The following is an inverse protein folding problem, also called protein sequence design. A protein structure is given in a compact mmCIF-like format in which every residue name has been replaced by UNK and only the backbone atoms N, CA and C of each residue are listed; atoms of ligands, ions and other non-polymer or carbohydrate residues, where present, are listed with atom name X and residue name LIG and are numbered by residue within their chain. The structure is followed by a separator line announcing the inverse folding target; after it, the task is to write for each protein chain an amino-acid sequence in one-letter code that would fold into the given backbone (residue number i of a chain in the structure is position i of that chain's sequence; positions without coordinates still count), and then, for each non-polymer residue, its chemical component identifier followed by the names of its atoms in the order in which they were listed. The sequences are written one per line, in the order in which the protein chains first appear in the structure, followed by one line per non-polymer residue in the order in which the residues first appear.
data_IF_783275050231
#
_entry.id   IF_783275050231
#
_cell.length_a   1.000
_cell.length_b   1.000
_cell.length_c   1.000
_cell.angle_alpha   90.00
_cell.angle_beta   90.00
_cell.angle_gamma   90.00
#
_symmetry.space_group_name_H-M   'P 1'
#
loop_
_entity.id
_entity.type
_entity.pdbx_description
1 polymer ?
#
# COMPACT_ATOMS: atom_id res chain seq x y z
N UNK A 1 36.21 45.73 37.09
CA UNK A 1 35.15 44.74 37.62
C UNK A 1 33.98 45.08 36.31
N UNK A 2 33.85 43.98 35.53
CA UNK A 2 32.36 43.21 35.23
C UNK A 2 32.81 41.87 34.21
N UNK A 3 32.51 41.51 34.15
CA UNK A 3 31.96 39.95 33.39
C UNK A 3 32.35 40.17 31.88
N UNK A 4 33.43 38.96 31.76
CA UNK A 4 33.12 37.55 30.57
C UNK A 4 31.72 37.28 30.77
N UNK A 5 31.20 37.33 29.39
CA UNK A 5 30.34 36.46 29.03
C UNK A 5 30.82 35.75 27.21
N UNK A 6 31.49 35.14 27.58
CA UNK A 6 31.78 33.71 26.28
C UNK A 6 30.61 33.32 26.05
N UNK A 7 29.54 33.71 25.03
CA UNK A 7 28.75 33.13 24.11
C UNK A 7 29.29 31.83 23.18
N UNK A 8 29.20 30.75 23.84
CA UNK A 8 29.19 29.32 23.00
C UNK A 8 27.90 30.01 21.48
N UNK A 9 28.64 29.99 20.25
CA UNK A 9 28.29 29.75 19.54
C UNK A 9 27.64 28.11 19.69
N UNK A 10 26.32 27.59 20.13
CA UNK A 10 26.09 26.51 19.66
C UNK A 10 26.47 26.20 17.99
N UNK A 11 26.85 25.14 17.59
CA UNK A 11 26.44 25.12 15.86
C UNK A 11 25.51 24.36 15.80
N UNK A 12 24.23 24.85 15.69
CA UNK A 12 23.02 24.87 15.11
C UNK A 12 23.66 23.74 13.51
N UNK A 13 24.16 22.40 13.64
CA UNK A 13 23.87 21.28 11.98
C UNK A 13 22.45 21.95 12.03
N UNK A 14 22.62 22.29 11.03
CA UNK A 14 21.75 22.65 9.60
C UNK A 14 20.94 21.39 9.27
N UNK A 15 20.64 20.35 9.85
CA UNK A 15 20.65 19.12 9.46
C UNK A 15 20.03 19.05 7.94
N UNK A 16 20.17 18.79 6.75
CA UNK A 16 19.54 19.12 5.52
C UNK A 16 18.41 17.87 5.54
N UNK A 17 17.46 18.30 6.19
CA UNK A 17 16.38 16.91 5.63
C UNK A 17 16.19 16.41 4.30
N UNK A 18 16.39 15.14 3.82
CA UNK A 18 16.40 15.30 2.01
C UNK A 18 14.81 15.74 1.92
N UNK A 19 14.91 17.16 1.06
CA UNK A 19 13.74 18.06 0.64
C UNK A 19 13.37 17.19 -0.88
N UNK A 20 12.91 15.67 -0.74
CA UNK A 20 12.11 15.37 -1.73
C UNK A 20 11.71 14.15 -0.94
N UNK A 21 11.61 13.78 0.04
CA UNK A 21 10.90 12.58 0.52
C UNK A 21 9.41 12.59 0.30
N UNK A 22 8.69 11.72 -0.79
CA UNK A 22 7.36 12.21 -0.71
C UNK A 22 6.08 12.57 0.59
N UNK A 23 5.68 13.64 0.97
CA UNK A 23 4.98 13.73 2.07
C UNK A 23 3.48 12.68 1.89
N UNK A 24 3.41 11.57 2.12
CA UNK A 24 2.21 10.82 2.22
C UNK A 24 2.61 9.80 3.79
N UNK A 25 2.71 10.29 4.54
CA UNK A 25 2.99 10.22 5.70
C UNK A 25 2.04 10.57 6.88
N UNK A 26 0.62 9.94 6.19
CA UNK A 26 -0.47 10.25 7.12
C UNK A 26 -1.81 9.23 6.64
N UNK A 27 -1.60 7.95 7.02
CA UNK A 27 -2.51 6.87 7.40
C UNK A 27 -2.84 6.05 5.85
N UNK A 28 -2.01 5.87 5.01
CA UNK A 28 -2.65 5.09 3.86
C UNK A 28 -1.31 3.40 4.35
N UNK A 29 -2.41 2.62 4.81
CA UNK A 29 -1.92 1.50 5.54
C UNK A 29 -1.28 0.96 3.76
N UNK A 30 -0.08 0.85 3.54
CA UNK A 30 0.89 -0.02 2.63
C UNK A 30 1.83 -0.56 2.82
N UNK A 31 1.99 -1.52 1.22
CA UNK A 31 2.99 -2.50 1.53
C UNK A 31 2.88 -3.35 0.20
N UNK A 32 4.06 -4.57 0.29
CA UNK A 32 4.19 -5.49 -0.40
C UNK A 32 3.77 -6.73 -0.23
N UNK A 33 2.98 -7.12 -1.27
CA UNK A 33 2.70 -8.84 -0.93
C UNK A 33 3.64 -9.75 -1.88
N UNK A 34 3.66 -10.86 -0.97
CA UNK A 34 3.96 -12.08 -1.90
C UNK A 34 2.95 -13.27 -1.98
N UNK A 35 2.22 -13.79 -2.53
CA UNK A 35 0.96 -14.96 -2.33
C UNK A 35 1.71 -16.31 -3.07
N UNK A 36 1.27 -17.46 -2.46
CA UNK A 36 1.56 -18.68 -2.91
C UNK A 36 -0.12 -19.40 -2.96
N UNK A 37 -0.28 -20.15 -4.03
CA UNK A 37 -1.40 -20.43 -4.57
C UNK A 37 -0.80 -22.20 -4.66
N UNK A 38 -1.21 -23.10 -3.85
CA UNK A 38 -1.45 -24.76 -3.85
C UNK A 38 -2.42 -24.53 -4.92
N UNK A 39 -2.46 -24.53 -6.41
CA UNK A 39 -3.39 -25.94 -7.15
C UNK A 39 -3.11 -27.54 -7.38
N UNK A 40 -4.10 -27.87 -7.09
CA UNK A 40 -3.78 -29.44 -7.07
C UNK A 40 -3.19 -30.01 -8.49
N UNK A 41 -3.89 -28.99 -9.59
CA UNK A 41 -3.06 -29.14 -11.56
C UNK A 41 -1.81 -29.23 -11.51
N UNK A 42 -1.12 -27.97 -10.88
CA UNK A 42 0.36 -27.73 -10.69
C UNK A 42 1.47 -28.08 -10.02
N UNK A 43 2.52 -28.49 -10.85
CA UNK A 43 3.67 -28.91 -10.48
C UNK A 43 4.48 -28.12 -9.60
N UNK A 44 4.02 -26.57 -9.69
CA UNK A 44 4.66 -25.83 -8.22
C UNK A 44 3.56 -24.58 -7.75
N UNK A 45 3.57 -24.18 -6.85
CA UNK A 45 2.78 -23.23 -6.50
C UNK A 45 2.87 -21.59 -7.81
N UNK A 46 1.50 -21.08 -7.48
CA UNK A 46 1.13 -20.15 -8.52
C UNK A 46 1.65 -18.83 -7.66
N UNK A 47 2.80 -18.09 -7.79
CA UNK A 47 3.35 -17.40 -6.88
C UNK A 47 2.96 -15.94 -7.40
N UNK A 48 2.20 -15.23 -7.18
CA UNK A 48 1.79 -13.64 -6.90
C UNK A 48 2.56 -12.90 -6.15
N UNK A 49 3.04 -11.51 -6.73
CA UNK A 49 3.78 -10.54 -6.19
C UNK A 49 2.92 -9.26 -6.77
N UNK A 50 2.84 -8.17 -5.47
CA UNK A 50 2.67 -7.21 -5.88
C UNK A 50 2.60 -5.97 -4.87
N UNK A 51 1.24 -5.29 -4.77
CA UNK A 51 1.56 -4.13 -3.63
C UNK A 51 0.09 -3.90 -3.37
N UNK A 52 0.11 -3.61 -2.23
CA UNK A 52 -1.52 -3.03 -1.33
C UNK A 52 -1.74 -1.47 -1.05
N UNK A 53 -2.64 -1.19 -0.90
CA UNK A 53 -3.08 0.09 -0.06
C UNK A 53 -4.28 -0.11 0.18
N UNK A 54 -4.60 0.54 1.54
CA UNK A 54 -5.81 0.66 2.44
C UNK A 54 -5.91 2.61 2.48
N UNK A 55 -7.04 2.49 1.84
CA UNK A 55 -7.86 4.10 1.74
C UNK A 55 -8.78 3.99 3.13
N UNK A 56 -8.98 4.53 4.02
CA UNK A 56 -9.20 4.74 5.14
C UNK A 56 -10.48 5.50 4.87
N UNK A 57 -10.22 6.36 4.78
CA UNK A 57 -11.48 7.45 3.88
C UNK A 57 -12.71 6.75 3.21
N UNK A 58 -12.28 6.05 2.35
CA UNK A 58 -13.18 4.66 1.83
C UNK A 58 -13.92 3.84 1.82
N UNK A 59 -12.67 3.37 3.11
CA UNK A 59 -12.63 2.03 3.83
C UNK A 59 -12.15 1.01 2.92
N UNK A 60 -11.36 0.97 1.64
CA UNK A 60 -11.41 0.53 1.03
C UNK A 60 -9.79 -0.22 0.76
N UNK A 61 -9.63 -1.06 0.46
CA UNK A 61 -8.49 -2.06 0.11
C UNK A 61 -8.03 -2.36 -1.36
N UNK A 62 -7.24 -1.26 -1.75
CA UNK A 62 -6.81 -1.49 -3.23
C UNK A 62 -5.37 -2.65 -3.18
N UNK A 63 -5.45 -3.84 -4.10
CA UNK A 63 -4.86 -4.88 -4.36
C UNK A 63 -4.35 -4.82 -5.49
N UNK A 64 -2.72 -4.30 -5.82
CA UNK A 64 -2.43 -4.50 -6.76
C UNK A 64 -1.39 -5.62 -7.33
N UNK A 65 -2.15 -7.00 -8.16
CA UNK A 65 -1.15 -7.88 -8.43
C UNK A 65 -0.08 -7.20 -9.67
N UNK A 66 1.56 -7.41 -9.53
CA UNK A 66 1.99 -7.37 -10.62
C UNK A 66 2.60 -8.01 -11.67
N UNK A 67 2.78 -9.23 -10.93
CA UNK A 67 3.12 -10.55 -11.59
C UNK A 67 2.64 -11.73 -11.03
N UNK A 68 2.48 -12.46 -11.75
CA UNK A 68 2.49 -12.96 -13.10
C UNK A 68 1.64 -12.52 -13.78
N UNK A 69 0.45 -12.13 -13.18
CA UNK A 69 -0.66 -11.38 -13.84
C UNK A 69 -0.79 -9.92 -13.46
N UNK A 70 -1.04 -8.71 -14.11
CA UNK A 70 -1.30 -7.12 -13.49
C UNK A 70 -2.64 -7.18 -13.36
N UNK A 71 -3.28 -6.86 -12.19
CA UNK A 71 -4.21 -6.57 -11.90
C UNK A 71 -4.90 -5.90 -10.44
N UNK A 72 -5.82 -5.10 -10.62
CA UNK A 72 -6.31 -3.97 -9.81
C UNK A 72 -7.66 -4.76 -9.23
N UNK A 73 -7.08 -4.84 -7.54
CA UNK A 73 -8.76 -5.21 -7.37
C UNK A 73 -9.04 -3.50 -6.09
N UNK A 74 -10.47 -3.79 -5.97
CA UNK A 74 -10.62 -2.61 -5.30
C UNK A 74 -11.95 -3.52 -4.10
N UNK A 75 -11.43 -4.00 -3.15
CA UNK A 75 -12.10 -4.34 -2.27
C UNK A 75 -12.87 -3.44 -0.80
N UNK A 76 -14.03 -3.62 -1.12
CA UNK A 76 -14.62 -2.93 0.50
C UNK A 76 -15.73 -3.30 0.92
N UNK A 77 -16.45 -2.92 2.16
CA UNK A 77 -17.58 -3.28 2.51
C UNK A 77 -18.95 -3.87 1.25
N UNK A 78 -19.18 -3.41 0.29
CA UNK A 78 -20.10 -3.99 -0.75
C UNK A 78 -19.34 -5.22 -1.94
N UNK A 79 -18.35 -5.49 -1.53
CA UNK A 79 -17.51 -6.71 -2.18
C UNK A 79 -16.10 -6.51 -2.91
N UNK A 80 -15.56 -7.18 -4.12
CA UNK A 80 -14.86 -6.85 -4.94
C UNK A 80 -15.00 -6.61 -6.01
N UNK A 81 -14.50 -5.72 -6.77
CA UNK A 81 -14.55 -5.06 -8.32
C UNK A 81 -12.94 -5.29 -8.47
N UNK A 82 -12.63 -5.41 -9.94
CA UNK A 82 -11.31 -5.26 -10.55
C UNK A 82 -11.36 -4.40 -11.76
N UNK A 83 -10.60 -3.30 -11.45
CA UNK A 83 -10.57 -2.16 -12.24
C UNK A 83 -9.73 -3.10 -13.93
N UNK A 84 -10.70 -2.36 -15.07
CA UNK A 84 -9.81 -2.92 -16.22
C UNK A 84 -8.82 -2.22 -16.78
N UNK A 85 -8.67 -2.02 -17.31
CA UNK A 85 -7.53 -1.56 -18.67
C UNK A 85 -7.44 0.32 -18.69
N UNK A 86 -9.10 0.41 -18.37
CA UNK A 86 -9.10 2.06 -18.77
C UNK A 86 -9.72 2.33 -17.59
N UNK A 87 -8.94 1.66 -16.23
CA UNK A 87 -9.75 2.63 -15.16
C UNK A 87 -11.30 1.98 -14.58
N UNK A 88 -11.95 1.09 -15.30
CA UNK A 88 -12.96 1.63 -14.51
C UNK A 88 -13.53 -0.38 -14.09
N UNK A 89 -14.13 0.26 -12.70
CA UNK A 89 -14.25 -1.32 -12.36
C UNK A 89 -15.77 -1.81 -12.72
N UNK A 90 -15.33 -3.60 -12.52
CA UNK A 90 -16.05 -4.40 -13.13
C UNK A 90 -16.06 -5.52 -11.67
N UNK A 91 -17.98 -5.47 -11.73
CA UNK A 91 -17.81 -5.91 -10.22
C UNK A 91 -18.01 -7.40 -9.97
N UNK A 92 -16.72 -8.05 -9.19
CA UNK A 92 -16.72 -9.71 -9.91
C UNK A 92 -17.50 -10.45 -8.39
N UNK A 93 -17.76 -9.96 -7.45
CA UNK A 93 -18.34 -10.57 -6.08
C UNK A 93 -18.88 -9.26 -5.38
N UNK A 94 -20.39 -9.80 -4.92
CA UNK A 94 -20.97 -8.75 -4.04
C UNK A 94 -20.96 -9.15 -2.40
N UNK A 95 -20.71 -9.02 -1.66
CA UNK A 95 -20.61 -9.25 -0.26
C UNK A 95 -21.48 -10.41 0.06
N UNK A 96 -22.78 -10.35 0.15
CA UNK A 96 -23.13 -12.23 -0.06
C UNK A 96 -22.73 -13.33 -0.74
N UNK A 97 -21.32 -12.94 -1.07
CA UNK A 97 -20.51 -14.37 -1.48
C UNK A 97 -19.34 -14.14 -1.02
N UNK A 98 -18.76 -13.01 -0.63
CA UNK A 98 -16.85 -13.36 -0.60
C UNK A 98 -16.51 -14.42 0.79
N UNK A 99 -18.02 -14.08 1.31
CA UNK A 99 -17.34 -15.77 2.99
C UNK A 99 -16.86 -16.86 2.24
N UNK A 100 -17.01 -17.43 1.31
CA UNK A 100 -17.07 -18.74 0.20
C UNK A 100 -15.57 -18.78 -0.06
N UNK A 101 -15.34 -17.55 -0.07
CA UNK A 101 -13.45 -17.71 -1.10
C UNK A 101 -12.42 -17.53 0.04
N UNK A 102 -12.69 -17.66 1.17
CA UNK A 102 -11.25 -17.17 1.75
C UNK A 102 -11.34 -18.26 2.91
#
# INVERSE_FOLDING_TARGET
MKSIILLMLAAFSLNAEPQDAPTWLGALQQGTFVQEKQLPQLKRPFVSRGLFAYDPDRKQLIWHTQAPLNNKLLIDEQGVAEEDAQGNPQVLTSDGQVSQVL
#
